data_IF_332689199420
#
_entry.id   IF_332689199420
#
_cell.length_a   1.000
_cell.length_b   1.000
_cell.length_c   1.000
_cell.angle_alpha   90.00
_cell.angle_beta   90.00
_cell.angle_gamma   90.00
#
_symmetry.space_group_name_H-M   'P 1'
#
loop_
_entity.id
_entity.type
_entity.pdbx_description
1 polymer ?
#
# COMPACT_ATOMS: atom_id res chain seq x y z
N UNK A 1 -8.64 -26.16 6.81
CA UNK A 1 -9.64 -26.39 6.67
C UNK A 1 -10.14 -27.02 7.92
N UNK A 2 -11.45 -26.55 8.77
CA UNK A 2 -12.09 -27.10 10.32
C UNK A 2 -12.50 -28.88 9.55
N UNK A 3 -13.32 -29.43 10.80
CA UNK A 3 -13.77 -30.61 10.67
C UNK A 3 -15.21 -30.91 9.64
N UNK A 4 -15.85 -29.80 10.14
CA UNK A 4 -17.22 -29.10 9.02
C UNK A 4 -16.67 -28.40 7.79
N UNK A 5 -15.56 -28.77 7.50
CA UNK A 5 -15.11 -27.93 5.85
C UNK A 5 -15.14 -26.08 5.67
N UNK A 6 -15.39 -25.55 7.00
CA UNK A 6 -15.38 -24.00 6.76
C UNK A 6 -13.86 -23.72 6.38
N UNK A 7 -13.68 -22.65 5.87
CA UNK A 7 -12.71 -22.00 5.37
C UNK A 7 -11.94 -21.22 6.87
N UNK A 8 -10.71 -21.59 6.96
CA UNK A 8 -10.10 -20.76 8.23
C UNK A 8 -8.90 -19.92 7.54
N UNK A 9 -9.13 -18.08 7.83
CA UNK A 9 -8.47 -17.48 7.18
C UNK A 9 -7.28 -17.17 7.94
N UNK A 10 -6.40 -18.09 7.58
CA UNK A 10 -5.11 -17.92 8.55
C UNK A 10 -4.30 -17.09 7.27
N UNK A 11 -2.77 -17.08 7.44
CA UNK A 11 -1.71 -16.06 6.98
C UNK A 11 -1.75 -17.09 5.08
N UNK A 12 -1.26 -18.29 5.11
CA UNK A 12 -1.35 -18.81 4.17
C UNK A 12 -1.97 -18.47 2.42
N UNK A 13 -3.84 -18.82 3.26
CA UNK A 13 -4.98 -18.09 2.84
C UNK A 13 -4.46 -16.96 2.18
N UNK A 14 -3.86 -15.51 2.73
CA UNK A 14 -3.64 -14.16 2.40
C UNK A 14 -2.60 -14.26 1.42
N UNK A 15 -1.06 -15.05 2.03
CA UNK A 15 -0.08 -15.47 1.11
C UNK A 15 -0.61 -15.67 -0.32
N UNK A 16 -1.40 -16.35 -0.65
CA UNK A 16 -2.45 -17.37 -1.71
C UNK A 16 -3.12 -16.15 -2.56
N UNK A 17 -4.00 -15.31 -2.00
CA UNK A 17 -4.51 -14.19 -2.35
C UNK A 17 -3.53 -12.90 -3.18
N UNK A 18 -2.43 -12.32 -2.03
CA UNK A 18 -1.91 -11.76 -2.32
C UNK A 18 -0.72 -12.01 -3.30
N UNK A 19 -0.15 -13.46 -3.66
CA UNK A 19 0.28 -13.57 -4.81
C UNK A 19 -0.86 -13.55 -5.93
N UNK A 20 -1.65 -14.08 -6.13
CA UNK A 20 -2.55 -13.92 -7.28
C UNK A 20 -2.48 -12.27 -7.60
N UNK A 21 -3.32 -11.78 -6.42
CA UNK A 21 -3.26 -10.30 -7.09
C UNK A 21 -2.34 -9.32 -7.08
N UNK A 22 -1.36 -9.49 -5.86
CA UNK A 22 -0.33 -8.56 -6.11
C UNK A 22 0.78 -8.42 -7.56
N UNK A 23 1.09 -10.19 -7.53
CA UNK A 23 2.53 -10.47 -8.05
C UNK A 23 2.06 -10.32 -9.69
N UNK A 24 1.32 -10.75 -10.32
CA UNK A 24 0.52 -10.79 -11.49
C UNK A 24 -0.48 -9.78 -12.02
N UNK A 25 -0.33 -9.32 -13.43
CA UNK A 25 -0.73 -8.20 -13.80
C UNK A 25 -1.61 -8.16 -14.63
N UNK A 26 -2.75 -8.74 -14.59
CA UNK A 26 -3.83 -9.25 -15.27
C UNK A 26 -4.89 -9.04 -14.82
N UNK A 27 -5.85 -7.99 -15.23
CA UNK A 27 -7.23 -8.08 -14.59
C UNK A 27 -8.19 -9.47 -14.84
N UNK A 28 -8.05 -10.09 -15.29
CA UNK A 28 -8.99 -11.54 -14.97
C UNK A 28 -8.37 -12.17 -13.72
N UNK A 29 -7.34 -12.04 -12.65
CA UNK A 29 -6.29 -12.90 -11.84
C UNK A 29 -7.50 -12.78 -10.41
N UNK A 30 -8.63 -12.10 -10.36
CA UNK A 30 -9.48 -12.70 -9.59
C UNK A 30 -10.34 -13.29 -9.52
N UNK A 31 -10.97 -13.69 -10.97
CA UNK A 31 -11.46 -14.40 -11.81
C UNK A 31 -11.08 -15.87 -11.67
N UNK A 32 -9.65 -15.96 -11.74
CA UNK A 32 -8.63 -17.18 -12.02
C UNK A 32 -8.57 -17.73 -10.57
N UNK A 33 -8.10 -16.80 -9.39
CA UNK A 33 -8.17 -17.20 -7.66
C UNK A 33 -9.29 -17.74 -7.83
N UNK A 34 -10.46 -17.25 -8.16
CA UNK A 34 -11.82 -17.70 -7.55
C UNK A 34 -12.20 -19.03 -8.05
N UNK A 35 -11.71 -19.78 -9.59
CA UNK A 35 -11.91 -20.65 -10.12
C UNK A 35 -10.53 -21.26 -9.82
N UNK A 36 -9.49 -21.28 -9.17
CA UNK A 36 -8.44 -22.11 -8.71
C UNK A 36 -9.10 -22.40 -7.01
N UNK A 37 -9.88 -21.54 -5.96
CA UNK A 37 -10.48 -21.84 -5.01
C UNK A 37 -11.33 -23.15 -5.04
N UNK A 38 -12.50 -22.74 -6.26
CA UNK A 38 -13.76 -23.74 -6.75
C UNK A 38 -13.10 -25.01 -6.66
N UNK A 39 -11.89 -25.32 -7.43
CA UNK A 39 -11.34 -26.56 -8.27
C UNK A 39 -10.53 -27.35 -6.82
N UNK A 40 -10.15 -26.27 -5.55
CA UNK A 40 -9.41 -27.16 -4.70
C UNK A 40 -10.17 -27.06 -3.46
N UNK A 41 -11.10 -26.47 -3.04
CA UNK A 41 -12.07 -26.06 -1.95
C UNK A 41 -13.44 -27.27 -2.30
N UNK A 42 -14.05 -27.97 -1.21
CA UNK A 42 -15.07 -27.93 -1.18
C UNK A 42 -16.17 -27.15 -0.20
N UNK A 43 -17.55 -27.24 -0.83
CA UNK A 43 -18.34 -26.76 -0.03
C UNK A 43 -18.56 -27.15 1.45
N UNK A 44 -18.46 -25.62 2.12
CA UNK A 44 -18.88 -24.40 2.04
C UNK A 44 -17.75 -23.72 1.75
N UNK A 45 -16.53 -24.11 1.87
CA UNK A 45 -14.78 -23.33 2.28
C UNK A 45 -15.01 -22.68 1.21
N UNK A 46 -15.01 -23.11 -0.55
CA UNK A 46 -14.89 -22.92 -1.77
C UNK A 46 -15.69 -21.40 -1.63
N UNK A 47 -17.09 -21.51 -1.18
CA UNK A 47 -17.92 -19.94 -1.18
C UNK A 47 -17.28 -19.25 -0.54
N UNK A 48 -17.27 -19.93 0.49
CA UNK A 48 -16.35 -18.83 1.68
C UNK A 48 -14.78 -18.28 1.12
N UNK A 49 -14.21 -18.75 0.47
CA UNK A 49 -12.93 -17.94 0.09
C UNK A 49 -13.20 -17.27 -1.10
N UNK A 50 -14.09 -17.62 -1.94
CA UNK A 50 -14.64 -16.49 -2.94
C UNK A 50 -14.76 -15.58 -2.25
N UNK A 51 -16.17 -15.56 -1.53
CA UNK A 51 -16.80 -14.06 -0.79
C UNK A 51 -15.50 -13.19 0.32
N UNK A 52 -14.44 -14.06 0.66
CA UNK A 52 -13.41 -13.14 0.84
C UNK A 52 -12.12 -12.77 -0.06
N UNK A 53 -11.96 -13.33 -1.26
CA UNK A 53 -11.53 -12.53 -2.37
C UNK A 53 -11.98 -11.58 -2.43
N UNK A 54 -13.84 -11.52 -2.96
CA UNK A 54 -14.39 -10.40 -3.66
C UNK A 54 -13.90 -9.21 -2.84
N UNK A 55 -14.42 -9.61 -1.41
CA UNK A 55 -14.18 -8.26 -0.41
C UNK A 55 -12.89 -7.79 -0.04
N UNK A 56 -12.09 -8.94 -0.44
CA UNK A 56 -10.42 -7.94 -0.37
C UNK A 56 -10.27 -7.33 -1.68
N UNK A 57 -10.63 -7.60 -2.71
CA UNK A 57 -10.02 -7.03 -3.64
C UNK A 57 -11.02 -5.37 -3.51
N UNK A 58 -12.11 -5.51 -3.69
CA UNK A 58 -12.76 -4.29 -2.63
C UNK A 58 -12.42 -3.67 -1.34
N UNK A 59 -11.69 -4.16 -0.87
CA UNK A 59 -10.82 -3.60 -0.08
C UNK A 59 -9.78 -2.89 -0.21
N UNK A 60 -9.10 -3.70 -1.43
CA UNK A 60 -7.81 -2.87 -1.59
C UNK A 60 -8.11 -1.37 -2.40
N UNK A 61 -8.58 -1.74 -3.29
CA UNK A 61 -9.29 -0.29 -4.16
C UNK A 61 -9.71 0.60 -3.03
N UNK A 62 -10.34 0.28 -2.32
CA UNK A 62 -11.25 1.04 -0.96
C UNK A 62 -9.89 1.70 -0.28
N UNK A 63 -8.27 1.21 0.35
CA UNK A 63 -7.82 1.89 0.72
C UNK A 63 -6.57 2.46 0.51
N UNK A 64 -6.54 2.16 -1.20
CA UNK A 64 -6.05 3.12 -1.61
C UNK A 64 -6.63 4.69 -2.53
N UNK A 65 -7.99 4.21 -2.43
CA UNK A 65 -8.62 6.07 -2.00
C UNK A 65 -8.25 6.00 -0.73
N UNK A 66 -8.32 5.79 -0.12
CA UNK A 66 -7.98 6.92 1.66
C UNK A 66 -6.90 6.91 1.34
N UNK A 67 -5.65 6.31 0.72
CA UNK A 67 -4.44 6.65 1.11
C UNK A 67 -4.54 8.30 0.43
N UNK A 68 -5.16 8.02 -1.48
CA UNK A 68 -4.74 9.44 -1.78
C UNK A 68 -5.51 10.97 -1.46
N UNK A 69 -7.12 10.06 -0.85
CA UNK A 69 -7.66 11.19 -0.10
C UNK A 69 -6.82 12.23 0.88
N UNK A 70 -6.09 11.13 1.64
CA UNK A 70 -4.63 11.55 2.77
C UNK A 70 -4.19 11.85 2.00
N UNK A 71 -3.48 12.26 0.83
CA UNK A 71 -2.07 12.37 0.10
C UNK A 71 -1.36 11.72 0.95
N UNK A 72 -1.19 9.92 1.19
CA UNK A 72 -0.36 9.62 1.75
C UNK A 72 0.41 8.43 1.01
N UNK A 73 1.77 8.44 0.82
CA UNK A 73 2.06 7.41 -0.10
C UNK A 73 3.91 7.13 0.86
N UNK A 74 4.44 5.91 0.54
CA UNK A 74 5.42 5.15 0.46
C UNK A 74 6.52 6.09 0.24
N UNK A 75 6.43 6.29 -0.70
CA UNK A 75 7.37 6.86 -1.75
C UNK A 75 8.44 8.46 -1.01
N UNK A 76 7.48 9.08 -0.77
CA UNK A 76 7.17 10.93 0.04
C UNK A 76 7.68 10.58 1.67
N UNK A 77 6.74 9.25 2.33
CA UNK A 77 7.51 9.76 3.48
C UNK A 77 8.86 9.49 3.88
N UNK A 78 9.57 10.30 4.35
CA UNK A 78 10.94 10.22 5.22
C UNK A 78 10.56 10.50 6.74
N UNK A 79 11.90 10.49 7.29
CA UNK A 79 11.87 10.78 8.72
C UNK A 79 11.97 12.48 9.21
N UNK A 80 11.67 13.33 8.26
CA UNK A 80 12.13 14.75 8.38
C UNK A 80 10.59 15.30 7.83
N UNK A 81 9.44 14.66 7.04
CA UNK A 81 8.24 14.49 7.29
C UNK A 81 7.11 14.00 7.17
N UNK A 82 7.08 13.24 8.30
CA UNK A 82 6.53 12.33 9.42
C UNK A 82 5.58 13.34 10.05
N UNK A 83 4.09 12.98 9.65
CA UNK A 83 2.99 14.18 10.47
C UNK A 83 2.14 12.39 10.74
N UNK A 84 2.90 12.57 12.39
CA UNK A 84 2.16 11.17 12.85
C UNK A 84 0.61 11.79 12.88
N UNK A 85 0.36 13.41 13.82
CA UNK A 85 -1.45 12.59 13.73
C UNK A 85 -1.89 12.47 12.24
N UNK A 86 -1.65 12.89 11.24
CA UNK A 86 -2.24 12.63 10.01
C UNK A 86 -2.33 10.85 9.82
N UNK A 87 -1.30 10.39 9.80
CA UNK A 87 -1.05 8.94 10.18
C UNK A 87 -2.23 7.87 11.17
N UNK A 88 -2.02 8.74 12.58
CA UNK A 88 -2.82 8.03 13.33
C UNK A 88 -4.51 7.86 13.05
N UNK A 89 -4.67 9.12 12.28
CA UNK A 89 -6.25 9.59 12.04
C UNK A 89 -6.27 8.53 10.47
N UNK A 90 -5.50 8.24 9.57
CA UNK A 90 -5.50 7.64 8.95
C UNK A 90 -5.65 5.98 9.38
N UNK A 91 -4.35 5.39 10.01
CA UNK A 91 -5.33 3.96 10.49
C UNK A 91 -6.25 3.75 11.48
N UNK A 92 -6.56 5.02 12.47
CA UNK A 92 -8.02 4.43 12.84
C UNK A 92 -9.33 4.23 11.61
N UNK A 93 -9.03 5.06 10.24
CA UNK A 93 -9.86 4.91 9.30
C UNK A 93 -9.86 3.38 8.77
N UNK A 94 -8.24 3.22 8.35
CA UNK A 94 -8.44 2.07 7.62
C UNK A 94 -8.63 0.84 8.26
N UNK A 95 -8.34 0.93 10.10
CA UNK A 95 -8.52 -0.54 10.86
C UNK A 95 -10.46 -0.12 10.81
N UNK A 96 -11.23 0.37 10.65
CA UNK A 96 -12.53 0.81 10.32
C UNK A 96 -12.76 0.13 9.16
N UNK A 97 -12.44 0.19 8.12
CA UNK A 97 -12.38 -0.13 6.80
C UNK A 97 -12.43 -1.60 6.96
N UNK A 98 -11.03 -2.19 7.14
CA UNK A 98 -11.02 -3.47 7.01
C UNK A 98 -11.48 -4.09 7.93
N UNK A 99 -12.44 -3.64 9.17
CA UNK A 99 -13.49 -4.71 9.74
C UNK A 99 -14.41 -4.87 9.13
N UNK A 100 -15.24 -3.45 8.42
CA UNK A 100 -16.31 -3.28 7.52
C UNK A 100 -15.99 -4.79 6.60
N UNK A 101 -15.06 -4.58 5.31
CA UNK A 101 -15.36 -5.21 4.73
C UNK A 101 -14.77 -6.55 5.08
N UNK A 102 -13.52 -7.16 5.24
CA UNK A 102 -13.33 -8.00 5.67
C UNK A 102 -13.60 -8.96 7.14
N UNK A 103 -14.30 -8.12 7.86
CA UNK A 103 -14.57 -8.58 9.09
C UNK A 103 -13.59 -8.93 10.21
N UNK A 104 -14.19 -9.22 11.54
CA UNK A 104 -12.66 -8.82 12.79
C UNK A 104 -12.23 -10.23 12.59
N UNK A 105 -12.40 -11.39 12.08
CA UNK A 105 -11.63 -12.37 12.26
C UNK A 105 -10.28 -12.51 11.48
N UNK A 106 -10.68 -12.07 9.64
CA UNK A 106 -9.80 -11.54 9.05
C UNK A 106 -8.78 -10.39 9.43
N UNK A 107 -9.45 -9.98 10.19
CA UNK A 107 -8.59 -8.52 10.65
C UNK A 107 -7.98 -9.48 11.41
N UNK A 108 -7.57 -9.50 12.54
CA UNK A 108 -7.16 -10.40 13.65
C UNK A 108 -6.20 -11.08 12.99
N UNK A 109 -6.60 -12.58 12.33
CA UNK A 109 -5.49 -13.22 11.45
C UNK A 109 -4.47 -12.79 10.66
N UNK A 110 -5.39 -11.48 9.98
CA UNK A 110 -4.05 -11.28 8.66
C UNK A 110 -3.56 -10.02 9.39
N UNK A 111 -3.49 -9.12 10.32
CA UNK A 111 -3.13 -7.55 10.89
C UNK A 111 -2.43 -7.59 12.16
N UNK A 112 -3.18 -8.75 13.06
CA UNK A 112 -2.72 -8.32 14.20
C UNK A 112 -1.08 -8.17 14.08
N UNK A 113 -0.53 -8.53 14.04
CA UNK A 113 1.66 -8.46 13.74
C UNK A 113 1.44 -7.23 13.30
N UNK A 114 1.29 -6.93 11.50
CA UNK A 114 1.29 -5.86 11.41
C UNK A 114 1.28 -4.15 12.02
N UNK A 115 -0.31 -4.55 12.11
CA UNK A 115 -1.02 -3.44 13.48
C UNK A 115 0.11 -3.20 14.41
N UNK A 116 0.29 -4.41 15.18
CA UNK A 116 1.20 -4.37 16.71
C UNK A 116 2.65 -3.11 16.38
N UNK A 117 3.17 -4.22 15.32
CA UNK A 117 4.21 -2.77 14.79
C UNK A 117 3.94 -2.03 14.61
N UNK A 118 3.03 -0.72 13.48
CA UNK A 118 2.86 -0.08 13.30
C UNK A 118 2.00 0.62 14.74
N UNK A 119 1.86 -0.01 15.42
CA UNK A 119 1.00 0.89 16.77
C UNK A 119 2.54 1.15 17.96
N UNK A 120 3.54 0.26 17.70
CA UNK A 120 4.48 0.53 18.23
C UNK A 120 5.76 1.63 17.79
N UNK A 121 5.61 1.97 16.19
CA UNK A 121 6.56 2.69 15.29
C UNK A 121 5.02 4.08 15.74
N UNK A 122 4.51 4.17 15.48
CA UNK A 122 3.55 5.64 16.09
C UNK A 122 3.68 6.13 17.40
N UNK A 123 4.00 5.04 18.54
CA UNK A 123 4.01 5.77 19.82
C UNK A 123 5.30 6.42 19.73
N UNK A 124 6.89 5.25 19.14
CA UNK A 124 7.38 5.86 19.81
C UNK A 124 8.05 6.64 18.81
N UNK A 125 7.43 7.42 17.99
CA UNK A 125 7.62 8.42 17.20
C UNK A 125 6.83 9.66 17.92
N UNK A 126 5.61 9.45 18.68
CA UNK A 126 5.00 10.65 19.40
C UNK A 126 5.96 10.92 20.53
N UNK A 127 6.60 10.06 21.25
CA UNK A 127 7.64 10.02 22.54
C UNK A 127 8.69 11.15 21.53
N UNK A 128 9.33 10.68 20.88
CA UNK A 128 10.63 11.00 19.67
C UNK A 128 10.43 13.08 19.58
N UNK A 129 8.62 13.09 19.25
CA UNK A 129 8.48 14.83 19.44
C UNK A 129 8.17 15.44 20.29
N UNK A 130 7.70 14.60 21.46
CA UNK A 130 7.16 15.25 22.57
C UNK A 130 8.64 15.30 23.25
N UNK A 131 10.03 14.82 23.32
CA UNK A 131 11.12 14.69 23.92
C UNK A 131 11.66 15.95 23.11
N UNK A 132 11.85 15.89 21.96
CA UNK A 132 12.22 17.01 21.41
C UNK A 132 11.65 18.77 21.58
N UNK A 133 10.41 18.64 21.98
CA UNK A 133 9.66 19.93 22.20
C UNK A 133 9.73 20.00 23.94
N UNK A 134 10.93 19.21 24.69
CA UNK A 134 11.10 19.61 26.10
C UNK A 134 9.76 19.45 26.82
N UNK A 135 8.64 19.17 26.06
CA UNK A 135 7.12 18.52 27.20
C UNK A 135 7.83 17.83 28.25
N UNK A 136 7.57 17.49 29.17
CA UNK A 136 7.45 16.56 30.22
C UNK A 136 6.68 15.82 29.91
N UNK A 137 6.75 15.02 30.26
CA UNK A 137 5.74 13.41 30.09
C UNK A 137 4.46 13.41 30.95
N UNK A 138 4.04 13.90 30.98
CA UNK A 138 2.60 13.18 31.62
C UNK A 138 2.79 11.58 32.38
N UNK A 139 2.80 10.96 33.51
CA UNK A 139 2.97 10.18 34.40
C UNK A 139 1.87 9.00 34.23
N UNK A 140 0.99 9.17 33.36
CA UNK A 140 -0.09 8.34 33.11
C UNK A 140 0.32 7.07 31.77
N UNK A 141 1.29 7.74 30.27
CA UNK A 141 1.11 6.83 29.43
C UNK A 141 2.50 6.26 29.82
N UNK A 142 3.04 4.92 29.36
CA UNK A 142 3.80 3.95 29.10
C UNK A 142 4.71 4.55 28.34
N UNK A 143 6.13 4.77 28.73
CA UNK A 143 6.97 5.55 27.72
C UNK A 143 7.97 4.02 27.15
N UNK A 144 7.90 4.34 25.62
CA UNK A 144 8.75 3.25 25.01
C UNK A 144 10.46 3.59 25.47
N UNK A 145 11.19 2.70 26.09
CA UNK A 145 12.42 2.77 26.32
C UNK A 145 13.22 3.39 24.99
N UNK A 146 13.52 4.58 24.80
CA UNK A 146 14.27 5.23 24.11
C UNK A 146 15.70 4.67 24.32
N UNK A 147 15.89 4.22 23.67
CA UNK A 147 17.78 3.41 23.72
C UNK A 147 18.41 4.89 23.94
N UNK A 148 19.21 5.39 25.23
CA UNK A 148 20.23 6.46 25.08
C UNK A 148 21.33 5.99 24.07
N UNK A 149 21.42 6.33 23.00
CA UNK A 149 21.96 5.89 21.89
C UNK A 149 23.52 6.83 21.92
N UNK A 150 23.97 5.93 22.29
CA UNK A 150 25.56 5.97 22.57
C UNK A 150 25.97 6.90 21.33
N UNK A 151 25.72 6.87 19.89
CA UNK A 151 26.34 7.10 18.30
C UNK A 151 25.34 7.69 17.59
N UNK A 152 25.00 8.70 17.17
CA UNK A 152 24.27 9.24 16.12
C UNK A 152 23.82 8.09 14.69
N UNK A 153 24.69 7.04 14.81
CA UNK A 153 24.41 5.94 13.23
C UNK A 153 23.61 5.15 14.28
N UNK A 154 23.64 4.31 15.25
CA UNK A 154 22.20 3.75 15.94
C UNK A 154 21.05 4.54 15.98
N UNK A 155 20.95 5.79 16.23
CA UNK A 155 20.16 6.79 16.40
C UNK A 155 19.30 6.78 14.92
N UNK A 156 20.52 6.60 13.85
CA UNK A 156 19.78 7.15 12.49
C UNK A 156 19.18 5.62 11.64
N UNK A 157 19.74 4.22 12.57
CA UNK A 157 19.36 3.20 12.13
C UNK A 157 17.92 2.85 13.01
N UNK A 158 17.83 3.10 13.58
CA UNK A 158 16.51 3.32 14.79
C UNK A 158 15.50 3.78 13.87
N UNK A 159 15.62 5.07 13.66
CA UNK A 159 14.44 6.07 12.73
C UNK A 159 14.75 5.37 11.73
N UNK A 160 15.48 4.58 11.27
CA UNK A 160 15.27 3.90 9.50
C UNK A 160 14.14 2.73 9.67
N UNK A 161 14.39 2.21 11.47
CA UNK A 161 13.69 0.91 11.82
C UNK A 161 12.02 1.31 11.78
N UNK A 162 11.85 2.61 12.54
CA UNK A 162 10.89 3.39 12.60
C UNK A 162 9.61 3.74 11.24
N UNK A 163 10.70 3.81 10.09
CA UNK A 163 10.03 4.39 9.24
C UNK A 163 9.32 3.65 8.00
N UNK A 164 9.96 1.96 8.65
CA UNK A 164 9.52 0.91 7.92
C UNK A 164 8.08 0.81 8.07
N UNK A 165 7.47 0.41 9.74
CA UNK A 165 6.27 -0.19 9.38
C UNK A 165 5.21 1.05 8.81
N UNK A 166 5.56 2.79 9.51
CA UNK A 166 4.87 3.77 8.51
C UNK A 166 4.58 3.74 7.07
N UNK A 167 5.53 3.57 6.33
CA UNK A 167 6.29 3.50 4.77
C UNK A 167 5.23 1.84 4.11
N UNK A 168 5.32 1.04 4.67
CA UNK A 168 4.56 -0.63 4.98
C UNK A 168 3.10 0.03 4.45
N UNK A 169 2.53 0.85 5.68
CA UNK A 169 1.06 0.65 6.14
C UNK A 169 0.82 1.76 5.06
N UNK A 170 1.51 2.72 4.54
CA UNK A 170 0.69 3.78 3.72
C UNK A 170 1.45 3.46 2.05
N UNK A 171 1.80 1.86 2.04
CA UNK A 171 2.14 1.62 0.60
C UNK A 171 0.71 1.19 -0.17
N UNK A 172 0.57 2.24 -1.19
CA UNK A 172 -0.65 1.54 -1.88
C UNK A 172 -0.54 0.10 -2.37
N UNK A 173 -1.70 -0.57 -2.68
CA UNK A 173 -2.04 -2.06 -3.37
C UNK A 173 -1.29 -2.08 -4.63
N UNK A 174 -1.70 -0.86 -5.14
CA UNK A 174 -1.15 -0.63 -6.91
C UNK A 174 0.61 -0.08 -7.03
N UNK A 175 0.85 0.13 -5.45
CA UNK A 175 2.55 0.17 -5.58
C UNK A 175 3.04 -1.36 -5.32
N UNK A 176 2.06 -2.18 -4.47
CA UNK A 176 3.19 -3.50 -4.28
C UNK A 176 2.57 -3.84 -5.47
N UNK A 177 2.06 -4.05 -6.03
CA UNK A 177 1.74 -5.04 -7.55
C UNK A 177 2.84 -5.14 -8.23
N UNK A 178 3.08 -6.03 -9.10
CA UNK A 178 4.53 -5.78 -9.56
C UNK A 178 4.20 -5.09 -11.23
N UNK A 179 2.53 -4.31 -11.48
CA UNK A 179 2.33 -3.13 -11.94
C UNK A 179 3.42 -2.05 -11.67
N UNK A 180 2.90 -2.06 -10.17
CA UNK A 180 3.37 -0.41 -9.86
C UNK A 180 5.01 -0.57 -9.40
N UNK A 181 5.65 -1.78 -9.04
CA UNK A 181 7.03 -1.69 -8.98
C UNK A 181 8.12 -1.34 -9.99
N UNK A 182 7.44 -1.98 -11.20
CA UNK A 182 7.66 -1.72 -12.87
C UNK A 182 7.79 -0.18 -12.80
N UNK A 183 6.56 0.84 -12.24
CA UNK A 183 5.92 1.80 -12.99
C UNK A 183 7.01 3.11 -12.90
N UNK A 184 7.37 2.99 -11.72
CA UNK A 184 8.52 4.14 -11.68
C UNK A 184 9.53 3.88 -12.83
N UNK A 185 9.86 2.96 -13.25
CA UNK A 185 10.75 2.94 -14.26
C UNK A 185 10.28 3.19 -15.48
N UNK A 186 9.09 2.78 -16.24
CA UNK A 186 8.48 2.88 -17.09
C UNK A 186 7.96 4.44 -17.28
N UNK A 187 7.81 4.96 -15.99
CA UNK A 187 7.14 6.45 -15.91
C UNK A 187 8.47 7.69 -15.65
N UNK A 188 9.71 6.96 -15.63
CA UNK A 188 11.01 7.85 -15.73
C UNK A 188 11.39 7.83 -17.16
N UNK A 189 11.38 6.64 -17.74
CA UNK A 189 11.26 6.36 -19.19
C UNK A 189 10.41 7.36 -20.18
N UNK A 190 8.98 7.70 -19.66
CA UNK A 190 8.19 8.67 -20.12
C UNK A 190 8.62 9.43 -19.85
N UNK A 191 9.21 10.21 -19.18
CA UNK A 191 9.38 11.74 -18.86
C UNK A 191 10.13 12.14 -19.97
N UNK A 192 11.59 11.23 -19.97
CA UNK A 192 12.45 11.43 -20.81
C UNK A 192 11.95 11.38 -22.51
N UNK A 193 11.14 10.63 -22.83
CA UNK A 193 10.73 10.54 -23.85
C UNK A 193 9.64 11.96 -24.67
N UNK A 194 8.88 11.83 -23.87
CA UNK A 194 7.95 13.14 -23.77
C UNK A 194 8.33 14.28 -23.53
N UNK A 195 9.41 14.58 -23.28
CA UNK A 195 10.39 15.64 -23.00
C UNK A 195 10.95 15.98 -24.51
N UNK A 196 11.36 14.94 -25.03
CA UNK A 196 11.99 14.97 -26.61
C UNK A 196 10.84 15.49 -27.47
N UNK A 197 9.75 14.62 -27.35
CA UNK A 197 8.45 15.20 -27.87
C UNK A 197 8.00 16.69 -27.64
N UNK A 198 8.08 16.65 -26.49
CA UNK A 198 7.46 18.11 -26.60
C UNK A 198 8.55 19.33 -26.87
N UNK A 199 9.43 19.06 -26.90
CA UNK A 199 11.20 19.88 -27.62
C UNK A 199 11.19 19.69 -29.22
N UNK A 200 9.87 18.80 -29.47
CA UNK A 200 10.58 18.75 -31.02
C UNK A 200 9.80 20.07 -31.80
N UNK A 201 10.51 20.81 -32.28
CA UNK A 201 9.80 21.92 -32.99
C UNK A 201 9.31 21.57 -33.99
N UNK A 202 9.62 20.29 -34.74
CA UNK A 202 8.93 19.81 -36.17
C UNK A 202 7.42 19.46 -36.32
N UNK A 203 6.80 19.93 -34.95
CA UNK A 203 5.72 18.76 -34.35
C UNK A 203 4.75 19.67 -34.40
N UNK A 204 3.42 19.84 -34.75
CA UNK A 204 2.40 20.88 -34.64
C UNK A 204 1.63 20.59 -33.10
N UNK A 205 0.67 20.85 -32.60
CA UNK A 205 0.24 21.00 -31.29
C UNK A 205 -0.23 19.38 -31.46
N UNK A 206 -1.15 19.32 -32.69
CA UNK A 206 -1.98 17.39 -32.64
C UNK A 206 -1.38 16.68 -32.65
N UNK A 207 -0.41 16.69 -33.58
CA UNK A 207 0.73 15.69 -33.78
C UNK A 207 1.86 15.61 -32.42
N UNK A 208 1.89 16.38 -31.84
CA UNK A 208 2.64 16.31 -30.38
C UNK A 208 1.60 15.31 -29.52
N UNK A 209 0.64 15.60 -29.13
CA UNK A 209 -0.49 15.16 -28.46
C UNK A 209 -0.96 13.96 -28.47
N UNK A 210 -1.09 13.62 -30.53
CA UNK A 210 -1.17 12.34 -30.85
C UNK A 210 0.44 11.36 -30.57
N UNK A 211 1.43 11.19 -30.52
CA UNK A 211 2.39 10.87 -30.03
C UNK A 211 2.61 10.93 -28.46
N UNK A 212 2.28 11.80 -27.72
CA UNK A 212 2.74 11.49 -26.43
C UNK A 212 1.30 10.41 -25.96
N UNK A 213 -0.06 10.50 -27.06
CA UNK A 213 -1.15 9.31 -26.45
C UNK A 213 -0.82 8.17 -27.08
N UNK A 214 0.14 8.13 -27.87
CA UNK A 214 1.09 6.76 -28.21
C UNK A 214 1.70 6.14 -27.73
N UNK A 215 2.84 7.02 -27.03
CA UNK A 215 3.95 7.17 -26.14
C UNK A 215 3.38 6.25 -24.94
N UNK A 216 2.08 6.65 -24.39
CA UNK A 216 1.59 6.60 -22.79
C UNK A 216 0.86 5.03 -22.89
N UNK A 217 0.23 4.76 -24.56
CA UNK A 217 -0.70 3.40 -24.93
C UNK A 217 0.62 2.81 -24.72
N UNK A 218 2.60 2.76 -25.79
CA UNK A 218 3.28 1.93 -25.29
C UNK A 218 3.84 1.42 -24.19
N UNK A 219 4.49 2.54 -23.05
CA UNK A 219 4.69 2.03 -21.59
C UNK A 219 3.32 1.55 -21.11
N UNK A 220 2.35 1.86 -21.02
CA UNK A 220 1.35 1.48 -19.85
C UNK A 220 0.15 1.20 -20.46
N UNK A 221 0.58 -0.40 -20.01
CA UNK A 221 -0.68 -1.73 -20.96
C UNK A 221 -1.76 -1.47 -20.28
N UNK A 222 -2.15 -1.16 -19.55
CA UNK A 222 -3.57 -0.84 -18.69
C UNK A 222 -4.08 0.14 -18.81
N UNK A 223 -5.35 0.62 -18.64
CA UNK A 223 -6.26 1.98 -18.62
C UNK A 223 -5.80 2.91 -17.99
N UNK A 224 -5.27 2.11 -16.42
CA UNK A 224 -5.61 2.82 -15.14
C UNK A 224 -4.70 3.36 -14.82
N UNK A 225 -3.20 2.79 -15.41
CA UNK A 225 -1.78 3.30 -15.63
C UNK A 225 -1.82 4.24 -16.84
N UNK A 226 -2.67 4.46 -17.86
CA UNK A 226 -2.46 5.01 -18.87
C UNK A 226 -3.20 6.60 -18.49
N UNK A 227 -4.09 6.52 -17.62
CA UNK A 227 -4.64 7.58 -17.25
C UNK A 227 -3.96 7.99 -15.97
N UNK A 228 -3.49 7.66 -14.94
CA UNK A 228 -2.31 7.79 -13.78
C UNK A 228 -1.10 8.93 -14.61
N UNK A 229 -0.32 7.91 -15.75
CA UNK A 229 0.64 8.89 -16.73
C UNK A 229 -0.02 9.86 -17.36
N UNK A 230 -1.62 10.39 -18.01
CA UNK A 230 -2.16 11.62 -18.47
C UNK A 230 -2.19 12.51 -16.97
N UNK A 231 -2.38 12.49 -15.62
CA UNK A 231 -2.74 12.92 -15.08
C UNK A 231 -1.36 14.01 -13.96
N UNK A 232 -0.37 12.97 -13.84
CA UNK A 232 0.90 13.10 -13.97
C UNK A 232 2.01 14.32 -14.63
N UNK A 233 1.32 13.77 -15.89
CA UNK A 233 1.94 14.49 -16.93
C UNK A 233 3.68 14.20 -17.19
N UNK A 234 3.73 14.90 -18.48
CA UNK A 234 5.53 14.83 -18.65
C UNK A 234 6.22 15.33 -17.58
#
# INVERSE_FOLDING_TARGET
MTDSHHLISNDTLRELIDFFLLEQADDDRADQLKLYLRTRLRSPASEEAVQIVERYVAYMKAHDETLATQNLNAQSLNASNVDINRISTWRQQRDQLRQRMLGGQVEQFWYQNDDSQLTQAIDEWRQRAADQEGVAASAQQPRYPVPHWQNSRDEELHIQYLLGPLQKAVTSFSERSHEGQHWAERYSSYQNDAQKITHDASLDAAQRNAQLQALRVKLFPTQGEQQRAHELGP
#
